data_IF_589005315714
#
_entry.id   IF_589005315714
#
_cell.length_a   1.000
_cell.length_b   1.000
_cell.length_c   1.000
_cell.angle_alpha   90.00
_cell.angle_beta   90.00
_cell.angle_gamma   90.00
#
_symmetry.space_group_name_H-M   'P 1'
#
loop_
_entity.id
_entity.type
_entity.pdbx_description
1 polymer ?
#
# COMPACT_ATOMS: atom_id res chain seq x y z
N UNK A 1 11.99 14.98 1.59
CA UNK A 1 10.95 14.00 1.08
C UNK A 1 11.76 12.20 1.11
N UNK A 2 12.75 12.47 0.11
CA UNK A 2 13.62 11.25 -0.21
C UNK A 2 14.33 10.91 0.83
N UNK A 3 14.80 11.36 1.86
CA UNK A 3 15.38 10.41 3.02
C UNK A 3 13.99 9.77 3.78
N UNK A 4 12.93 10.06 3.77
CA UNK A 4 11.99 9.20 4.49
C UNK A 4 11.40 7.91 3.78
N UNK A 5 11.26 8.48 2.47
CA UNK A 5 10.55 7.31 1.39
C UNK A 5 11.06 6.51 1.05
N UNK A 6 12.59 6.41 0.60
CA UNK A 6 13.50 5.50 0.12
C UNK A 6 13.67 4.02 1.21
N UNK A 7 13.63 2.93 1.23
CA UNK A 7 13.65 1.54 1.41
C UNK A 7 15.32 1.94 2.27
N UNK A 8 15.76 2.05 3.13
CA UNK A 8 16.88 1.66 3.95
C UNK A 8 18.09 1.26 3.44
N UNK A 9 17.79 -0.27 3.20
CA UNK A 9 18.76 -1.02 2.44
C UNK A 9 18.06 -2.41 1.81
N UNK A 10 18.56 -3.12 1.07
CA UNK A 10 18.37 -4.42 0.25
C UNK A 10 17.91 -5.54 1.60
N UNK A 11 18.15 -5.19 2.03
CA UNK A 11 17.61 -6.55 3.38
C UNK A 11 16.28 -5.66 4.39
N UNK A 12 15.57 -4.84 4.31
CA UNK A 12 14.25 -4.15 4.76
C UNK A 12 13.30 -4.30 3.71
N UNK A 13 11.99 -3.96 3.85
CA UNK A 13 11.32 -3.32 3.48
C UNK A 13 10.69 -2.14 3.63
N UNK A 14 11.48 -1.53 5.09
CA UNK A 14 11.14 -0.17 5.33
C UNK A 14 11.41 0.96 4.68
N UNK A 15 11.15 1.75 4.92
CA UNK A 15 11.22 3.32 4.65
C UNK A 15 11.84 3.86 5.97
N UNK A 16 11.58 5.04 7.10
CA UNK A 16 11.37 6.34 7.72
C UNK A 16 10.55 6.68 8.18
N UNK A 17 9.34 5.27 8.94
CA UNK A 17 7.68 5.74 8.87
C UNK A 17 7.34 5.14 7.96
N UNK A 18 7.59 4.54 7.10
CA UNK A 18 6.77 3.96 5.91
C UNK A 18 7.05 2.59 5.51
N UNK A 19 5.94 1.85 5.05
CA UNK A 19 6.64 0.56 4.25
C UNK A 19 6.82 0.74 2.94
N UNK A 20 7.60 0.03 2.12
CA UNK A 20 7.87 0.33 0.74
C UNK A 20 7.64 -1.34 -0.41
N UNK A 21 7.17 -1.20 -1.13
CA UNK A 21 6.41 -2.45 -1.91
C UNK A 21 7.68 -3.66 -2.15
N UNK A 22 6.62 -4.79 -1.55
CA UNK A 22 7.79 -6.17 -1.06
C UNK A 22 6.80 -7.12 -1.65
N UNK A 23 7.38 -8.82 -1.50
CA UNK A 23 6.37 -9.98 -1.74
C UNK A 23 5.73 -9.93 -0.77
N UNK A 24 4.30 -10.15 -1.08
CA UNK A 24 2.78 -9.91 -0.19
C UNK A 24 2.40 -8.84 0.89
N UNK A 25 3.40 -7.45 0.57
CA UNK A 25 3.12 -6.19 0.92
C UNK A 25 1.39 -5.86 0.36
N UNK A 26 0.97 -4.67 1.52
CA UNK A 26 -0.66 -4.60 1.35
C UNK A 26 -0.34 -3.31 -0.48
N UNK A 27 0.87 -3.01 -0.39
CA UNK A 27 1.11 -2.75 -1.52
C UNK A 27 0.57 -2.99 -3.32
N UNK A 28 -0.06 -4.26 -2.90
CA UNK A 28 -0.42 -4.99 -3.98
C UNK A 28 1.03 -5.25 -4.94
N UNK A 29 0.77 -5.86 -6.26
CA UNK A 29 1.57 -6.15 -7.24
C UNK A 29 2.12 -4.92 -8.20
N UNK A 30 0.99 -3.64 -8.32
CA UNK A 30 1.36 -3.08 -9.78
C UNK A 30 1.72 -1.78 -9.04
N UNK A 31 1.94 -1.38 -7.81
CA UNK A 31 2.46 -0.14 -7.57
C UNK A 31 4.44 -0.42 -7.87
N UNK A 32 4.84 0.90 -7.96
CA UNK A 32 6.40 0.67 -8.62
C UNK A 32 7.70 0.58 -7.28
N UNK A 33 8.69 0.10 -7.32
CA UNK A 33 9.35 0.51 -6.43
C UNK A 33 9.54 1.59 -5.56
N UNK A 34 9.27 2.57 -6.13
CA UNK A 34 9.27 4.20 -5.50
C UNK A 34 7.84 4.37 -5.03
N UNK A 35 7.06 3.50 -4.66
CA UNK A 35 6.02 3.65 -3.76
C UNK A 35 6.02 3.51 -2.05
N UNK A 36 5.53 4.03 -1.31
CA UNK A 36 5.43 3.91 -0.19
C UNK A 36 4.17 4.12 0.61
N UNK A 37 4.46 3.25 1.75
CA UNK A 37 2.69 3.33 2.69
C UNK A 37 2.82 2.66 3.85
N UNK A 38 1.53 2.46 4.27
CA UNK A 38 1.07 2.43 5.79
C UNK A 38 -0.18 1.89 5.93
N UNK A 39 -0.34 0.52 6.96
CA UNK A 39 -1.08 0.17 7.24
C UNK A 39 -1.76 0.85 8.55
N UNK A 40 -3.28 1.13 8.78
CA UNK A 40 -3.99 0.88 10.24
C UNK A 40 -4.60 -0.26 10.72
N UNK A 41 -4.41 -0.37 11.69
CA UNK A 41 -4.91 -1.01 12.77
C UNK A 41 -6.70 -2.15 12.60
N UNK A 42 -7.17 -0.76 12.41
CA UNK A 42 -8.52 -0.62 12.06
C UNK A 42 -8.78 -1.16 10.12
N UNK A 43 -8.07 -1.48 9.78
CA UNK A 43 -7.97 -1.99 8.41
C UNK A 43 -7.60 -1.05 7.41
N UNK A 44 -7.28 0.01 7.76
CA UNK A 44 -6.71 0.81 6.69
C UNK A 44 -5.86 0.99 6.22
N UNK A 45 -5.48 1.48 5.16
CA UNK A 45 -3.94 1.83 4.49
C UNK A 45 -4.00 3.42 3.29
N UNK A 46 -2.84 3.53 3.36
CA UNK A 46 -2.22 4.53 2.53
C UNK A 46 -1.30 4.22 1.71
N UNK A 47 -1.53 4.12 0.70
CA UNK A 47 0.08 3.98 -0.41
C UNK A 47 0.57 5.57 -1.79
N UNK A 48 1.13 5.85 -1.94
CA UNK A 48 1.24 6.94 -2.63
C UNK A 48 2.37 6.64 -3.53
N UNK A 49 2.61 6.48 -5.16
CA UNK A 49 3.32 6.41 -6.01
C UNK A 49 3.77 7.24 -6.85
N UNK A 50 4.74 8.13 -6.47
CA UNK A 50 5.35 9.53 -7.47
C UNK A 50 5.56 8.84 -8.86
N UNK A 51 5.68 7.72 -9.45
CA UNK A 51 6.07 7.32 -10.28
C UNK A 51 4.89 7.31 -11.59
N UNK A 52 3.74 6.73 -10.71
CA UNK A 52 2.05 6.82 -11.55
C UNK A 52 1.18 7.74 -11.28
N UNK A 53 2.11 8.66 -10.19
CA UNK A 53 1.38 10.11 -10.37
C UNK A 53 0.08 9.75 -9.44
N UNK A 54 -0.06 8.83 -8.37
CA UNK A 54 -1.13 7.93 -7.33
C UNK A 54 -0.64 8.18 -6.05
N UNK A 55 -2.16 8.19 -5.27
CA UNK A 55 -1.99 8.49 -4.55
C UNK A 55 -3.64 7.01 -4.23
N UNK A 56 -3.52 5.56 -3.39
CA UNK A 56 -4.45 5.30 -3.10
C UNK A 56 -5.13 5.60 -1.58
N UNK A 57 -6.05 5.39 -1.00
CA UNK A 57 -6.30 5.54 0.20
C UNK A 57 -7.50 4.46 0.93
N UNK A 58 -6.99 3.31 1.43
CA UNK A 58 -8.59 3.00 1.75
C UNK A 58 -9.10 3.11 2.77
N UNK A 59 -10.36 3.24 3.50
CA UNK A 59 -10.69 3.64 4.55
C UNK A 59 -11.58 2.80 5.01
N UNK A 60 -11.23 0.94 6.23
CA UNK A 60 -12.52 0.54 6.41
C UNK A 60 -12.19 0.37 7.64
N UNK A 61 -13.52 -0.87 8.22
CA UNK A 61 -13.04 -0.79 9.65
C UNK A 61 -13.20 -2.27 10.32
N UNK A 62 -12.18 -2.72 9.90
CA UNK A 62 -11.94 -4.50 10.60
C UNK A 62 -12.49 -4.76 11.84
N UNK A 63 -12.23 -4.02 12.78
CA UNK A 63 -12.63 -3.76 14.13
C UNK A 63 -13.97 -4.31 14.31
N UNK A 64 -15.08 -3.76 13.79
CA UNK A 64 -16.78 -3.81 13.59
C UNK A 64 -17.11 -4.98 12.98
N UNK A 65 -17.83 -5.63 13.68
CA UNK A 65 -17.97 -6.03 14.75
C UNK A 65 -17.24 -6.63 16.28
N UNK A 66 -16.42 -7.25 15.46
CA UNK A 66 -14.85 -8.02 16.39
C UNK A 66 -13.73 -7.61 15.64
N UNK A 67 -12.84 -8.13 16.09
CA UNK A 67 -11.57 -8.07 15.42
C UNK A 67 -10.88 -8.81 14.91
N UNK A 68 -12.24 -10.55 14.33
CA UNK A 68 -11.55 -11.02 13.77
C UNK A 68 -11.79 -10.99 12.08
N UNK A 69 -12.69 -10.47 11.99
CA UNK A 69 -12.48 -10.18 10.65
C UNK A 69 -10.86 -9.89 9.78
N UNK A 70 -10.34 -11.22 8.90
CA UNK A 70 -9.31 -10.64 8.14
C UNK A 70 -9.49 -9.90 6.45
N UNK A 71 -10.43 -9.89 6.29
CA UNK A 71 -10.85 -9.90 4.73
C UNK A 71 -9.84 -8.23 4.41
N UNK A 72 -9.93 -7.84 5.25
CA UNK A 72 -9.05 -6.36 5.36
C UNK A 72 -7.70 -6.53 4.33
N UNK A 73 -7.04 -7.68 4.35
CA UNK A 73 -5.71 -8.13 3.72
C UNK A 73 -5.80 -8.38 2.50
N UNK A 74 -6.47 -8.90 2.05
CA UNK A 74 -6.67 -9.19 0.53
C UNK A 74 -7.30 -8.19 -0.25
N UNK A 75 -8.24 -7.31 0.56
CA UNK A 75 -9.12 -6.19 0.11
C UNK A 75 -8.22 -5.34 0.22
N UNK A 76 -6.69 -5.02 1.13
CA UNK A 76 -5.94 -3.77 0.58
C UNK A 76 -5.18 -3.71 -0.20
N UNK A 77 -4.70 -5.23 -0.63
CA UNK A 77 -3.65 -5.29 -2.35
C UNK A 77 -4.56 -5.61 -3.35
N UNK A 78 -6.08 -6.06 -3.32
CA UNK A 78 -6.97 -5.99 -4.35
C UNK A 78 -7.49 -4.59 -4.73
N UNK A 79 -7.29 -3.41 -4.07
CA UNK A 79 -8.08 -1.96 -4.13
C UNK A 79 -6.41 -1.28 -4.85
N UNK A 80 -5.28 -1.19 -4.61
CA UNK A 80 -4.12 -0.69 -4.92
C UNK A 80 -3.94 -1.12 -6.39
N UNK A 81 -3.94 -2.41 -6.18
CA UNK A 81 -3.93 -3.19 -7.66
C UNK A 81 -4.58 -2.36 -8.79
N UNK A 82 -5.99 -2.43 -8.58
CA UNK A 82 -7.38 -1.90 -9.10
C UNK A 82 -6.97 -0.24 -9.45
N UNK A 83 -7.11 0.46 -9.08
CA UNK A 83 -5.87 1.70 -8.95
C UNK A 83 -5.16 1.90 -9.89
N UNK A 84 -4.08 1.07 -9.68
CA UNK A 84 -2.35 1.19 -10.33
C UNK A 84 -3.08 0.68 -11.82
N UNK A 85 -3.93 -0.40 -11.72
CA UNK A 85 -4.63 -0.83 -13.40
C UNK A 85 -5.57 0.37 -14.17
N UNK A 86 -5.99 0.72 -13.65
CA UNK A 86 -6.86 1.77 -14.15
C UNK A 86 -6.58 3.32 -14.82
N UNK A 87 -5.18 3.60 -14.03
CA UNK A 87 -4.18 4.51 -14.95
C UNK A 87 -3.25 4.23 -16.25
N UNK A 88 -2.96 2.86 -15.73
CA UNK A 88 -1.69 2.20 -16.45
C UNK A 88 -2.62 1.60 -17.83
N UNK A 89 -3.59 1.06 -17.98
CA UNK A 89 -3.90 0.47 -18.96
C UNK A 89 -5.36 1.04 -19.68
N UNK A 90 -4.81 2.70 -19.27
CA UNK A 90 -6.03 3.37 -20.94
C UNK A 90 -5.56 2.54 -22.15
N UNK A 91 -6.56 2.81 -22.89
CA UNK A 91 -6.41 2.30 -24.48
C UNK A 91 -5.86 3.94 -24.89
#
# INVERSE_FOLDING_TARGET
LRRFTRRWDSTSSRALGWDTPSEGSSAGERLTAQAFGHTGFTGTSIWIDPELDLFVVLLTNRVNPTRENRGHVPLRRAVHDAAARAITERP
#
